data_IF_415099450793
#
_entry.id   IF_415099450793
#
_cell.length_a   1.000
_cell.length_b   1.000
_cell.length_c   1.000
_cell.angle_alpha   90.00
_cell.angle_beta   90.00
_cell.angle_gamma   90.00
#
_symmetry.space_group_name_H-M   'P 1'
#
loop_
_entity.id
_entity.type
_entity.pdbx_description
1 polymer ?
#
# COMPACT_ATOMS: atom_id res chain seq x y z
N UNK A 1 -10.62 -6.46 -12.32
CA UNK A 1 -10.25 -5.88 -10.75
C UNK A 1 -10.26 -7.28 -10.09
N UNK A 2 -9.10 -7.16 -9.45
CA UNK A 2 -8.37 -8.07 -8.48
C UNK A 2 -8.55 -7.60 -7.33
N UNK A 3 -8.85 -8.04 -6.07
CA UNK A 3 -9.20 -7.74 -4.73
C UNK A 3 -8.73 -8.54 -3.99
N UNK A 4 -7.56 -7.59 -2.85
CA UNK A 4 -6.58 -8.06 -2.14
C UNK A 4 -6.91 -8.16 -0.96
N UNK A 5 -6.52 -8.99 -0.02
CA UNK A 5 -6.46 -8.68 1.67
C UNK A 5 -5.81 -8.41 2.07
N UNK A 6 -5.48 -7.19 2.89
CA UNK A 6 -4.45 -6.44 3.30
C UNK A 6 -4.29 -6.79 5.00
N UNK A 7 -3.49 -7.90 5.14
CA UNK A 7 -3.54 -8.20 6.88
C UNK A 7 -2.35 -6.89 7.39
N UNK A 8 -2.91 -6.29 8.84
CA UNK A 8 -1.85 -5.21 9.45
C UNK A 8 -1.84 -5.96 10.63
N UNK A 9 -1.27 -6.20 10.51
CA UNK A 9 -0.48 -6.92 12.03
C UNK A 9 0.82 -6.53 12.99
N UNK A 10 0.34 -6.91 14.03
CA UNK A 10 1.32 -6.53 15.28
C UNK A 10 2.78 -5.85 14.63
N UNK A 11 3.44 -6.63 13.65
CA UNK A 11 4.72 -5.91 13.43
C UNK A 11 4.81 -4.75 12.86
N UNK A 12 3.49 -4.64 12.12
CA UNK A 12 3.31 -3.35 11.44
C UNK A 12 2.69 -1.87 12.00
N UNK A 13 2.12 -2.29 13.32
CA UNK A 13 2.07 -1.80 14.53
C UNK A 13 2.53 -0.64 15.08
N UNK A 14 4.10 -2.10 15.24
CA UNK A 14 4.78 -1.29 16.13
C UNK A 14 6.16 -0.73 15.18
N UNK A 15 5.96 -1.18 14.01
CA UNK A 15 7.14 -0.44 12.97
C UNK A 15 6.28 1.09 12.52
N UNK A 16 4.88 1.08 12.28
CA UNK A 16 4.42 2.36 11.88
C UNK A 16 4.49 3.32 12.50
N UNK A 17 4.92 4.60 11.84
CA UNK A 17 5.03 6.00 12.47
C UNK A 17 3.63 6.89 11.61
N UNK A 18 3.37 7.46 12.99
CA UNK A 18 2.48 7.80 13.25
C UNK A 18 2.38 9.17 12.38
N UNK A 19 1.16 9.27 11.70
CA UNK A 19 1.02 10.74 11.13
C UNK A 19 2.13 10.54 9.95
N UNK A 20 2.46 9.35 9.40
CA UNK A 20 3.69 9.59 8.03
C UNK A 20 2.95 8.83 7.41
N UNK A 21 1.98 9.42 5.52
CA UNK A 21 1.52 9.05 5.11
C UNK A 21 1.81 7.73 4.30
N UNK A 22 3.54 7.21 3.95
CA UNK A 22 4.20 6.38 3.40
C UNK A 22 4.99 5.69 4.74
N UNK A 23 4.98 5.80 5.77
CA UNK A 23 5.21 5.14 6.90
C UNK A 23 4.41 4.63 7.57
N UNK A 24 3.20 4.61 8.02
CA UNK A 24 2.09 4.47 8.92
C UNK A 24 1.84 2.81 8.68
N UNK A 25 1.10 2.50 9.79
CA UNK A 25 1.07 0.63 9.95
C UNK A 25 0.49 0.22 8.50
N UNK A 26 -0.89 0.99 8.03
CA UNK A 26 -1.45 0.33 7.17
C UNK A 26 -0.24 0.33 5.83
N UNK A 27 0.38 1.41 5.19
CA UNK A 27 1.46 1.38 4.08
C UNK A 27 2.28 0.36 4.52
N UNK A 28 2.38 0.01 5.58
CA UNK A 28 3.88 -0.71 5.33
C UNK A 28 2.96 -2.51 5.23
N UNK A 29 1.89 -2.35 5.79
CA UNK A 29 1.23 -3.83 5.38
C UNK A 29 0.82 -4.00 3.60
N UNK A 30 0.39 -2.86 3.23
CA UNK A 30 0.16 -2.93 1.68
C UNK A 30 1.76 -3.29 0.80
N UNK A 31 2.49 -2.48 1.20
CA UNK A 31 3.82 -2.59 0.74
C UNK A 31 4.28 -4.24 0.87
N UNK A 32 4.17 -4.66 1.85
CA UNK A 32 4.62 -6.13 2.14
C UNK A 32 3.90 -7.19 1.66
N UNK A 33 2.82 -6.96 1.58
CA UNK A 33 2.04 -7.90 0.70
C UNK A 33 1.58 -7.48 -0.49
N UNK A 34 2.08 -6.63 -1.23
CA UNK A 34 2.17 -6.21 -2.57
C UNK A 34 3.17 -6.74 -3.07
N UNK A 35 4.35 -5.98 -2.42
CA UNK A 35 6.22 -6.17 -2.99
C UNK A 35 6.43 -7.82 -3.12
N UNK A 36 5.28 -8.52 -1.98
CA UNK A 36 5.69 -10.03 -2.30
C UNK A 36 5.30 -10.56 -3.27
N UNK A 37 3.98 -10.05 -4.05
CA UNK A 37 3.21 -10.61 -4.59
C UNK A 37 3.71 -10.30 -6.30
N UNK A 38 3.96 -9.08 -6.04
CA UNK A 38 4.83 -8.77 -7.68
C UNK A 38 5.93 -8.66 -7.86
N UNK A 39 6.75 -8.70 -6.90
CA UNK A 39 8.26 -9.09 -6.60
C UNK A 39 8.80 -7.73 -7.35
N UNK A 40 7.96 -6.52 -6.60
CA UNK A 40 8.61 -4.49 -6.89
C UNK A 40 8.40 -4.02 -5.81
N UNK A 41 9.29 -2.89 -5.95
CA UNK A 41 9.51 -2.28 -4.88
C UNK A 41 8.51 -0.93 -5.08
N UNK A 42 7.33 -0.99 -4.05
CA UNK A 42 6.35 0.09 -3.70
C UNK A 42 6.34 0.80 -2.88
N UNK A 43 5.28 2.16 -2.93
CA UNK A 43 5.50 2.97 -2.12
C UNK A 43 4.08 3.68 -1.83
N UNK A 44 3.69 2.73 -1.15
CA UNK A 44 2.18 2.86 -0.96
C UNK A 44 1.44 3.94 0.20
N UNK A 45 0.88 4.83 -0.27
CA UNK A 45 0.80 5.98 0.99
C UNK A 45 -1.01 5.92 1.07
N UNK A 46 -1.27 6.15 2.59
CA UNK A 46 -2.81 6.36 2.85
C UNK A 46 -3.03 7.81 3.04
N UNK A 47 -3.38 8.61 2.25
CA UNK A 47 -3.82 9.97 2.15
C UNK A 47 -5.02 10.35 2.96
N UNK A 48 -5.03 11.29 3.82
CA UNK A 48 -6.54 12.22 4.16
C UNK A 48 -6.86 12.86 3.20
N UNK A 49 -8.17 12.92 2.70
CA UNK A 49 -8.64 13.10 1.83
C UNK A 49 -10.46 12.96 2.27
N UNK A 50 -11.48 14.62 2.36
CA UNK A 50 -12.26 14.69 2.84
C UNK A 50 -12.63 13.93 4.28
N UNK A 51 -13.38 13.09 4.17
CA UNK A 51 -14.29 12.64 5.56
C UNK A 51 -13.17 11.05 5.62
N UNK A 52 -12.58 11.12 4.92
CA UNK A 52 -11.20 9.11 5.28
C UNK A 52 -10.11 9.55 4.48
N UNK A 53 -9.55 8.25 5.02
CA UNK A 53 -8.21 8.28 4.04
C UNK A 53 -8.44 7.33 2.90
N UNK A 54 -7.75 7.57 1.66
CA UNK A 54 -7.71 6.90 0.46
C UNK A 54 -5.99 6.12 0.68
N UNK A 55 -6.02 5.63 -0.32
CA UNK A 55 -4.28 4.72 -1.16
C UNK A 55 -4.25 5.42 -2.61
N UNK A 56 -3.25 5.93 -2.52
CA UNK A 56 -2.43 5.89 -3.64
C UNK A 56 -1.01 4.71 -3.90
N UNK A 57 -1.26 4.04 -4.87
CA UNK A 57 0.02 2.97 -4.71
C UNK A 57 0.50 3.60 -6.01
N UNK A 58 2.24 3.50 -5.73
CA UNK A 58 3.20 4.04 -6.82
C UNK A 58 4.18 3.04 -6.46
N UNK A 59 5.17 3.20 -7.87
CA UNK A 59 6.56 2.32 -7.09
C UNK A 59 7.61 3.20 -6.59
N UNK A 60 8.62 2.60 -5.77
CA UNK A 60 9.50 3.15 -5.13
C UNK A 60 10.48 3.92 -6.05
N UNK A 61 10.19 5.63 -6.65
CA UNK A 61 11.24 5.63 -7.49
C UNK A 61 10.92 7.28 -7.10
N UNK A 62 12.25 8.45 -7.72
CA UNK A 62 12.20 9.55 -7.79
C UNK A 62 11.11 9.83 -8.33
N UNK A 63 10.00 11.04 -7.43
CA UNK A 63 8.56 11.34 -8.42
C UNK A 63 8.28 11.41 -9.77
N UNK A 64 9.50 12.59 -10.95
CA UNK A 64 9.62 12.69 -12.00
C UNK A 64 9.19 11.13 -12.60
N UNK A 65 9.95 10.02 -12.02
CA UNK A 65 9.64 8.60 -12.81
C UNK A 65 9.05 7.93 -12.07
N UNK A 66 8.00 8.27 -11.45
CA UNK A 66 7.16 7.09 -10.46
C UNK A 66 6.12 7.03 -11.71
N UNK A 67 5.60 5.60 -11.30
CA UNK A 67 4.50 5.47 -12.38
C UNK A 67 3.44 4.78 -10.60
N UNK A 68 2.02 5.82 -11.54
CA UNK A 68 0.96 5.25 -10.23
C UNK A 68 0.15 4.28 -10.71
N UNK A 69 -0.56 3.25 -9.85
CA UNK A 69 -1.73 2.25 -10.10
C UNK A 69 -2.78 2.78 -9.29
N UNK A 70 -3.83 2.27 -10.24
CA UNK A 70 -5.32 2.06 -9.71
C UNK A 70 -5.75 1.10 -9.14
N UNK A 71 -5.71 1.48 -7.59
CA UNK A 71 -5.90 0.75 -6.47
C UNK A 71 -6.99 1.74 -6.17
N UNK A 72 -7.90 1.13 -5.14
CA UNK A 72 -8.82 1.26 -4.20
C UNK A 72 -9.28 0.63 -3.20
N UNK A 73 -9.49 1.17 -1.77
CA UNK A 73 -9.97 0.41 -0.71
C UNK A 73 -11.52 0.76 -0.91
N UNK A 74 -12.19 -0.74 -0.85
CA UNK A 74 -13.39 -1.49 -0.68
C UNK A 74 -13.90 -0.37 0.21
N UNK A 75 -15.08 0.04 0.01
CA UNK A 75 -15.95 0.87 0.21
C UNK A 75 -16.43 0.24 1.58
N UNK A 76 -16.95 -0.95 1.98
CA UNK A 76 -17.23 -1.79 3.04
C UNK A 76 -16.44 -1.64 3.88
N UNK A 77 -14.93 -1.38 3.45
CA UNK A 77 -13.83 -1.51 4.60
C UNK A 77 -13.23 0.14 4.84
N UNK A 78 -14.21 1.07 4.37
CA UNK A 78 -13.26 2.43 4.71
C UNK A 78 -13.22 2.76 5.79
N UNK A 79 -14.59 2.46 6.92
CA UNK A 79 -14.76 3.15 8.24
C UNK A 79 -13.92 2.48 8.49
N UNK A 80 -13.86 1.36 8.94
CA UNK A 80 -12.74 0.42 9.79
C UNK A 80 -11.48 1.27 9.37
N UNK A 81 -10.88 0.90 8.37
CA UNK A 81 -9.75 1.43 7.65
C UNK A 81 -9.56 2.91 8.58
N UNK A 82 -10.87 3.56 8.32
CA UNK A 82 -10.45 5.69 8.92
C UNK A 82 -9.95 4.96 10.31
N UNK A 83 -10.97 4.73 11.11
CA UNK A 83 -10.80 4.25 12.34
C UNK A 83 -9.50 4.09 13.34
N UNK A 84 -9.14 2.72 12.06
CA UNK A 84 -7.65 2.65 12.65
C UNK A 84 -6.90 3.54 12.30
N UNK A 85 -6.41 3.80 11.65
CA UNK A 85 -5.73 5.38 10.99
C UNK A 85 -6.12 6.29 12.28
N UNK A 86 -7.12 6.88 12.14
CA UNK A 86 -7.22 8.01 13.07
C UNK A 86 -6.77 7.82 14.46
N UNK A 87 -7.15 7.01 15.31
CA UNK A 87 -6.77 5.74 16.34
C UNK A 87 -5.20 5.48 16.61
N UNK A 88 -4.40 5.27 15.57
CA UNK A 88 -3.05 5.21 15.47
C UNK A 88 -2.32 6.54 15.28
N UNK A 89 -2.78 7.58 14.46
CA UNK A 89 -2.31 9.01 14.47
C UNK A 89 -2.25 9.54 15.70
N UNK A 90 -3.60 9.59 16.35
CA UNK A 90 -3.92 10.03 17.66
C UNK A 90 -2.68 9.28 18.60
N UNK A 91 -2.61 8.26 18.20
CA UNK A 91 -1.33 7.76 19.64
C UNK A 91 -2.13 6.73 20.32
N UNK A 92 -3.17 6.13 20.21
CA UNK A 92 -4.10 5.48 20.83
C UNK A 92 -3.68 3.69 20.61
N UNK A 93 -4.08 3.25 21.71
CA UNK A 93 -3.81 1.87 21.24
C UNK A 93 -4.76 1.29 20.37
N UNK A 94 -4.07 0.10 19.23
CA UNK A 94 -4.76 -0.08 18.17
C UNK A 94 -4.70 -1.59 18.10
N UNK A 95 -4.98 -2.58 17.31
CA UNK A 95 -5.02 -4.03 17.26
C UNK A 95 -5.29 -3.98 15.55
N UNK A 96 -4.44 -5.20 15.85
CA UNK A 96 -4.52 -5.57 14.14
C UNK A 96 -5.70 -5.77 13.81
N UNK A 97 -6.21 -5.46 12.15
CA UNK A 97 -6.87 -6.24 11.51
C UNK A 97 -6.76 -6.70 10.32
N UNK A 98 -7.75 -6.49 9.23
CA UNK A 98 -7.19 -7.03 7.92
C UNK A 98 -8.59 -5.76 6.76
N UNK A 99 -8.16 -5.17 5.74
CA UNK A 99 -8.94 -4.65 4.98
C UNK A 99 -9.03 -5.23 3.39
N UNK A 100 -9.69 -5.22 2.73
CA UNK A 100 -9.58 -5.27 1.12
C UNK A 100 -9.20 -4.01 0.27
N UNK A 101 -8.49 -4.11 -0.59
CA UNK A 101 -8.54 -3.09 -1.83
C UNK A 101 -8.60 -3.89 -2.91
N UNK A 102 -8.94 -3.12 -3.96
CA UNK A 102 -8.79 -3.67 -5.61
C UNK A 102 -8.30 -2.87 -6.08
N UNK A 103 -7.45 -3.46 -7.03
CA UNK A 103 -6.74 -3.35 -8.30
C UNK A 103 -7.35 -3.00 -9.84
N UNK A 104 -7.14 -2.22 -10.35
CA UNK A 104 -7.32 -2.14 -11.39
C UNK A 104 -6.66 -3.45 -12.83
N UNK A 105 -7.14 -3.76 -13.24
CA UNK A 105 -6.46 -4.99 -14.47
C UNK A 105 -5.38 -4.40 -15.27
N UNK A 106 -5.62 -3.19 -15.56
CA UNK A 106 -4.36 -2.32 -16.32
C UNK A 106 -3.07 -2.31 -15.54
N UNK A 107 -3.40 -1.66 -14.28
CA UNK A 107 -2.29 -1.36 -13.05
C UNK A 107 -1.64 -3.08 -12.88
N UNK A 108 -2.26 -3.96 -12.98
CA UNK A 108 -1.69 -5.57 -12.28
C UNK A 108 -0.91 -5.63 -13.35
N UNK A 109 -1.12 -5.24 -14.53
CA UNK A 109 0.00 -5.69 -15.86
C UNK A 109 1.09 -4.56 -15.95
N UNK A 110 0.60 -3.19 -15.33
CA UNK A 110 1.99 -2.44 -15.51
C UNK A 110 2.52 -2.78 -14.40
N UNK A 111 1.91 -3.52 -13.29
CA UNK A 111 3.11 -4.04 -12.57
C UNK A 111 3.92 -5.33 -12.36
N UNK A 112 3.29 -6.17 -13.24
CA UNK A 112 4.24 -7.29 -14.07
C UNK A 112 5.06 -6.93 -15.01
N UNK A 113 4.61 -5.82 -15.56
CA UNK A 113 5.75 -5.63 -16.88
C UNK A 113 7.15 -4.99 -15.99
N UNK A 114 6.70 -4.31 -15.49
CA UNK A 114 7.61 -3.06 -14.05
C UNK A 114 8.88 -4.50 -13.70
N UNK A 115 8.05 -5.06 -13.03
CA UNK A 115 8.52 -5.91 -11.90
C UNK A 115 9.50 -6.94 -13.13
N UNK A 116 9.40 -7.54 -13.98
CA UNK A 116 9.56 -8.10 -15.19
C UNK A 116 11.39 -7.23 -15.78
N UNK A 117 10.84 -5.70 -15.80
CA UNK A 117 12.21 -5.29 -16.53
C UNK A 117 12.88 -5.11 -16.07
N UNK A 118 12.56 -4.92 -14.53
CA UNK A 118 13.80 -4.47 -13.49
C UNK A 118 14.76 -5.93 -13.23
N UNK A 119 13.91 -7.36 -13.25
CA UNK A 119 14.92 -8.09 -13.17
C UNK A 119 15.50 -8.34 -14.14
N UNK A 120 15.12 -8.08 -15.57
CA UNK A 120 15.69 -8.42 -16.64
C UNK A 120 17.31 -7.39 -16.71
N UNK A 121 16.63 -6.24 -15.99
CA UNK A 121 18.27 -5.27 -15.83
C UNK A 121 19.36 -5.77 -14.99
N UNK A 122 18.66 -6.02 -14.05
CA UNK A 122 19.29 -6.80 -12.57
C UNK A 122 20.15 -8.02 -13.53
N UNK A 123 19.83 -8.61 -13.99
CA UNK A 123 20.42 -10.05 -14.69
C UNK A 123 21.45 -9.66 -15.63
N UNK A 124 21.04 -8.42 -16.67
CA UNK A 124 22.05 -8.00 -17.25
C UNK A 124 23.10 -7.22 -16.63
N UNK A 125 23.36 -6.66 -15.63
CA UNK A 125 24.31 -6.40 -14.83
C UNK A 125 24.89 -7.32 -14.08
N UNK A 126 25.22 -8.57 -13.92
CA UNK A 126 25.63 -9.61 -13.89
C UNK A 126 26.44 -9.87 -15.10
#
# INVERSE_FOLDING_TARGET
MTIYTIQVEEKHIEDGIPQCSSGCAVAKAIDEKLGKIFNLDLEPKILESGDGFNLQLADNKPFVYQTFFDANILNEDQQRLNNFVEDFDDGKDVSPFDFNISIDDKSIEKMKALAKKENENFKIKK
#
